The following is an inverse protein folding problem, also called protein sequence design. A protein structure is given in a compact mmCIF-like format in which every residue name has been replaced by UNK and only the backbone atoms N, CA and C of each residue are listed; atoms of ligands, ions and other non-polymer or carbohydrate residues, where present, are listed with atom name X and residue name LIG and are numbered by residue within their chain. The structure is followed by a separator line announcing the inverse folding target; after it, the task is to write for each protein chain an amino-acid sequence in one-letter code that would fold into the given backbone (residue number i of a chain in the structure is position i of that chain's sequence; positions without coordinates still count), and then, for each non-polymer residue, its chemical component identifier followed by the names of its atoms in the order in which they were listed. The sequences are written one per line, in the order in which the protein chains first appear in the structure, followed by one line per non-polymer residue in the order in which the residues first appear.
data_IF_194116535887
#
_entry.id   IF_194116535887
#
_cell.length_a   1.000
_cell.length_b   1.000
_cell.length_c   1.000
_cell.angle_alpha   90.00
_cell.angle_beta   90.00
_cell.angle_gamma   90.00
#
_symmetry.space_group_name_H-M   'P 1'
#
loop_
_entity.id
_entity.type
_entity.pdbx_description
1 polymer ?
#
# COMPACT_ATOMS: atom_id res chain seq x y z
N UNK A 1 -44.06 56.73 -44.99
CA UNK A 1 -42.35 56.54 -45.34
C UNK A 1 -41.66 57.56 -44.31
N UNK A 2 -40.70 56.99 -43.62
CA UNK A 2 -39.87 57.62 -42.64
C UNK A 2 -38.58 57.86 -42.64
N UNK A 3 -38.16 58.37 -41.81
CA UNK A 3 -36.70 59.39 -41.31
C UNK A 3 -36.95 60.70 -41.04
N UNK A 4 -35.75 61.63 -40.22
CA UNK A 4 -34.90 61.07 -40.13
C UNK A 4 -34.57 61.65 -38.05
N UNK A 5 -33.63 60.36 -37.11
CA UNK A 5 -32.18 61.10 -36.44
C UNK A 5 -32.44 62.24 -35.13
N UNK A 6 -31.50 61.25 -34.08
CA UNK A 6 -30.98 61.80 -32.91
C UNK A 6 -30.82 62.52 -32.29
N UNK A 7 -30.59 62.44 -30.57
CA UNK A 7 -29.40 62.22 -29.80
C UNK A 7 -29.55 61.82 -28.50
N UNK A 8 -28.45 60.82 -28.33
CA UNK A 8 -27.07 60.64 -27.74
C UNK A 8 -27.05 61.44 -26.50
N UNK A 9 -26.85 60.47 -25.82
CA UNK A 9 -25.68 60.50 -24.51
C UNK A 9 -25.85 59.26 -23.42
N UNK A 10 -25.40 58.89 -22.72
CA UNK A 10 -23.24 58.58 -22.81
C UNK A 10 -23.54 57.54 -21.64
N UNK A 11 -22.15 56.82 -21.98
CA UNK A 11 -21.37 55.76 -21.45
C UNK A 11 -21.00 55.73 -20.01
N UNK A 12 -20.91 55.04 -19.00
CA UNK A 12 -19.49 54.98 -18.78
C UNK A 12 -18.98 53.71 -18.88
N UNK A 13 -18.09 53.11 -19.33
CA UNK A 13 -17.04 51.93 -19.53
C UNK A 13 -16.33 51.61 -18.21
N UNK A 14 -16.36 50.42 -18.02
CA UNK A 14 -14.89 49.79 -18.03
C UNK A 14 -14.28 48.56 -19.26
N UNK A 15 -12.99 48.99 -19.91
CA UNK A 15 -12.34 48.26 -20.30
C UNK A 15 -10.88 48.01 -19.91
N UNK A 16 -10.56 46.24 -19.27
CA UNK A 16 -9.73 46.23 -18.94
C UNK A 16 -8.70 45.05 -20.75
N UNK A 17 -7.77 45.48 -21.22
CA UNK A 17 -7.52 45.10 -22.12
C UNK A 17 -6.37 43.28 -21.68
N UNK A 18 -6.66 42.76 -22.81
CA UNK A 18 -5.82 41.45 -21.87
C UNK A 18 -5.27 40.60 -23.08
N UNK A 19 -4.69 41.34 -24.19
CA UNK A 19 -3.69 40.71 -24.63
C UNK A 19 -3.97 39.00 -25.33
N UNK A 20 -4.59 38.81 -26.56
CA UNK A 20 -4.33 37.49 -27.32
C UNK A 20 -3.12 37.02 -27.62
N UNK A 21 -1.95 36.31 -26.84
CA UNK A 21 -1.40 35.66 -27.61
C UNK A 21 -1.49 34.51 -28.71
N UNK A 22 -0.77 34.12 -29.84
CA UNK A 22 -0.80 33.30 -31.13
C UNK A 22 -0.68 31.77 -30.73
N UNK A 23 -0.75 31.38 -29.73
CA UNK A 23 0.01 30.40 -29.21
C UNK A 23 -1.20 29.12 -28.76
N UNK A 24 -2.53 29.84 -28.64
CA UNK A 24 -3.49 29.05 -28.26
C UNK A 24 -3.95 27.55 -29.19
N UNK A 25 -3.54 27.45 -30.36
CA UNK A 25 -3.69 26.47 -31.14
C UNK A 25 -3.16 25.48 -31.30
N UNK A 26 -2.72 24.54 -30.07
CA UNK A 26 -1.67 23.87 -30.08
C UNK A 26 -1.78 22.69 -29.17
N UNK A 27 -3.02 22.91 -28.42
CA UNK A 27 -3.64 21.74 -27.67
C UNK A 27 -5.05 21.17 -27.93
N UNK A 28 -5.00 20.87 -29.22
CA UNK A 28 -5.87 19.69 -29.22
C UNK A 28 -6.23 18.88 -27.76
N UNK A 29 -7.31 19.14 -26.93
CA UNK A 29 -7.55 18.31 -26.11
C UNK A 29 -7.71 17.63 -26.19
N UNK A 30 -7.29 15.87 -25.38
CA UNK A 30 -7.87 14.29 -25.74
C UNK A 30 -9.49 14.53 -25.76
N UNK A 31 -9.66 14.57 -26.40
CA UNK A 31 -11.51 14.17 -26.43
C UNK A 31 -11.66 13.13 -25.11
N UNK A 32 -12.25 13.32 -24.40
CA UNK A 32 -12.81 12.77 -23.33
C UNK A 32 -13.51 11.87 -23.59
N UNK A 33 -13.21 10.85 -23.83
CA UNK A 33 -14.34 9.52 -24.17
C UNK A 33 -14.85 9.61 -23.61
N UNK A 34 -16.40 9.15 -23.44
CA UNK A 34 -17.50 9.01 -22.53
C UNK A 34 -17.47 7.65 -21.73
N UNK A 35 -17.51 7.86 -20.07
CA UNK A 35 -16.89 6.74 -19.49
C UNK A 35 -17.61 5.31 -19.54
N UNK A 36 -17.03 4.40 -20.47
CA UNK A 36 -17.80 3.31 -20.94
C UNK A 36 -18.31 2.46 -19.43
N UNK A 37 -18.50 2.35 -18.53
CA UNK A 37 -18.02 1.76 -16.99
C UNK A 37 -18.66 0.34 -17.30
N UNK A 38 -19.62 0.00 -18.52
CA UNK A 38 -19.86 -1.50 -18.90
C UNK A 38 -19.19 -2.28 -19.80
N UNK A 39 -18.54 -1.69 -20.88
CA UNK A 39 -17.99 -3.02 -21.68
C UNK A 39 -17.05 -3.38 -21.16
N UNK A 40 -16.11 -3.05 -20.33
CA UNK A 40 -14.64 -3.84 -19.72
C UNK A 40 -15.35 -5.07 -18.93
N UNK A 41 -16.22 -5.00 -18.42
CA UNK A 41 -16.93 -6.15 -17.48
C UNK A 41 -17.03 -7.26 -18.67
N UNK A 42 -17.34 -6.91 -19.73
CA UNK A 42 -18.26 -8.13 -20.55
C UNK A 42 -16.94 -9.32 -20.83
N UNK A 43 -15.66 -9.04 -20.74
CA UNK A 43 -14.79 -10.08 -21.60
C UNK A 43 -14.53 -11.66 -20.26
N UNK A 44 -14.81 -10.97 -19.10
CA UNK A 44 -14.28 -11.88 -17.87
C UNK A 44 -15.63 -12.60 -17.42
N UNK A 45 -16.19 -13.73 -17.18
CA UNK A 45 -17.16 -14.15 -16.22
C UNK A 45 -16.81 -14.74 -14.99
N UNK A 46 -16.71 -14.74 -13.87
CA UNK A 46 -16.73 -15.53 -12.41
C UNK A 46 -17.82 -16.61 -12.98
N UNK A 47 -17.19 -17.88 -12.50
CA UNK A 47 -18.28 -18.37 -12.57
C UNK A 47 -18.73 -19.25 -11.49
N UNK A 48 -20.15 -19.42 -10.88
CA UNK A 48 -20.94 -19.65 -9.78
C UNK A 48 -20.76 -20.88 -9.99
N UNK A 49 -20.99 -22.23 -8.74
CA UNK A 49 -21.07 -23.17 -8.66
C UNK A 49 -22.43 -23.74 -9.81
N UNK A 50 -23.41 -22.99 -10.40
CA UNK A 50 -24.81 -22.81 -10.82
C UNK A 50 -24.43 -22.45 -12.37
N UNK A 51 -24.09 -21.59 -13.11
CA UNK A 51 -23.87 -21.23 -14.37
C UNK A 51 -23.39 -22.61 -15.60
N UNK A 52 -23.89 -23.75 -15.81
CA UNK A 52 -24.35 -24.15 -16.45
C UNK A 52 -24.51 -24.04 -18.33
N UNK A 53 -24.03 -22.68 -18.60
CA UNK A 53 -23.47 -22.27 -19.72
C UNK A 53 -22.85 -23.42 -20.55
N UNK A 54 -22.85 -23.55 -21.56
CA UNK A 54 -21.94 -24.52 -22.20
C UNK A 54 -20.58 -23.96 -22.39
N UNK A 55 -19.69 -24.05 -21.97
CA UNK A 55 -18.22 -23.58 -22.05
C UNK A 55 -17.78 -23.88 -23.24
N UNK A 56 -17.44 -22.82 -23.94
CA UNK A 56 -16.79 -23.22 -25.01
C UNK A 56 -14.73 -23.21 -24.97
N UNK A 57 -14.63 -24.16 -24.60
CA UNK A 57 -12.86 -24.33 -24.10
C UNK A 57 -12.34 -24.01 -25.61
N UNK A 58 -12.47 -24.07 -26.54
CA UNK A 58 -11.30 -23.72 -27.94
C UNK A 58 -11.26 -22.20 -28.02
N UNK A 59 -12.31 -21.51 -27.27
CA UNK A 59 -12.08 -20.29 -26.90
C UNK A 59 -11.98 -19.35 -26.29
N UNK A 60 -12.18 -19.87 -24.83
CA UNK A 60 -12.14 -19.66 -23.36
C UNK A 60 -11.43 -20.69 -22.75
N UNK A 61 -10.52 -20.19 -21.53
CA UNK A 61 -9.83 -21.00 -20.82
C UNK A 61 -10.76 -20.94 -19.45
N UNK A 62 -10.59 -22.35 -18.68
CA UNK A 62 -11.49 -22.03 -17.27
C UNK A 62 -9.99 -22.59 -16.20
N UNK A 63 -10.12 -21.42 -15.29
CA UNK A 63 -8.96 -20.70 -14.19
C UNK A 63 -9.87 -21.47 -13.13
N UNK A 64 -9.27 -21.72 -11.89
CA UNK A 64 -9.58 -21.90 -10.89
C UNK A 64 -8.44 -21.25 -9.78
N UNK A 65 -8.49 -20.05 -9.09
CA UNK A 65 -7.45 -19.60 -8.39
C UNK A 65 -7.82 -19.53 -6.96
N UNK A 66 -7.33 -20.31 -5.83
CA UNK A 66 -7.80 -19.95 -4.68
C UNK A 66 -9.20 -20.61 -4.11
N UNK A 67 -9.63 -21.45 -5.30
CA UNK A 67 -11.20 -21.89 -4.92
C UNK A 67 -11.77 -20.93 -6.03
N UNK A 68 -11.69 -20.30 -6.40
CA UNK A 68 -12.31 -19.11 -7.40
C UNK A 68 -11.94 -19.26 -8.93
N UNK A 69 -13.38 -19.48 -9.25
CA UNK A 69 -13.47 -20.36 -10.90
C UNK A 69 -13.81 -18.98 -11.90
N UNK A 70 -12.97 -18.87 -12.94
CA UNK A 70 -13.15 -17.92 -14.09
C UNK A 70 -12.69 -18.75 -15.43
N UNK A 71 -13.68 -17.84 -16.53
CA UNK A 71 -13.60 -18.15 -17.39
C UNK A 71 -12.75 -16.82 -18.50
N UNK A 72 -12.15 -17.16 -18.83
CA UNK A 72 -11.54 -16.05 -19.81
C UNK A 72 -11.46 -16.50 -21.22
N UNK A 73 -11.67 -15.13 -22.19
CA UNK A 73 -11.82 -15.48 -23.92
C UNK A 73 -10.10 -15.21 -23.89
N UNK A 74 -9.23 -16.66 -24.97
CA UNK A 74 -8.08 -16.83 -25.29
C UNK A 74 -7.59 -15.34 -25.88
N UNK A 75 -8.34 -14.23 -26.86
CA UNK A 75 -8.49 -13.20 -27.49
C UNK A 75 -8.39 -12.60 -26.27
N UNK A 76 -8.37 -11.89 -25.26
CA UNK A 76 -7.88 -11.30 -23.89
C UNK A 76 -6.51 -11.25 -23.45
N UNK A 77 -6.56 -12.82 -23.17
CA UNK A 77 -4.80 -13.45 -22.80
C UNK A 77 -3.78 -12.86 -23.79
N UNK A 78 -4.50 -12.75 -25.45
CA UNK A 78 -3.62 -12.68 -26.68
C UNK A 78 -3.36 -11.13 -26.43
N UNK A 79 -3.79 -10.40 -25.51
CA UNK A 79 -2.77 -9.00 -25.27
C UNK A 79 -1.86 -8.88 -24.45
N UNK A 80 -2.09 -9.55 -23.71
CA UNK A 80 -0.70 -9.93 -22.74
C UNK A 80 -0.04 -11.31 -22.74
N UNK A 81 0.87 -11.26 -23.63
CA UNK A 81 1.16 -12.36 -24.60
C UNK A 81 2.60 -13.60 -23.46
N UNK A 82 3.38 -11.88 -22.04
CA UNK A 82 3.86 -12.39 -21.06
C UNK A 82 3.42 -12.83 -19.87
N UNK A 83 2.20 -12.63 -19.87
CA UNK A 83 1.10 -13.24 -18.75
C UNK A 83 1.45 -14.82 -18.30
N UNK A 84 1.68 -15.17 -17.40
CA UNK A 84 1.44 -16.61 -17.30
C UNK A 84 -0.21 -17.30 -17.72
N UNK A 85 -0.86 -16.97 -17.96
CA UNK A 85 -2.07 -17.40 -18.41
C UNK A 85 -2.13 -17.69 -19.99
N UNK A 86 -1.25 -16.37 -20.68
CA UNK A 86 -1.17 -16.92 -22.37
C UNK A 86 -0.15 -17.66 -22.57
N UNK A 87 0.58 -18.03 -21.47
CA UNK A 87 1.67 -19.26 -21.85
C UNK A 87 1.27 -20.54 -22.09
N UNK A 88 -0.07 -21.00 -21.12
CA UNK A 88 -0.97 -22.01 -21.01
C UNK A 88 -1.24 -22.22 -22.19
N UNK A 89 -1.89 -20.96 -23.33
CA UNK A 89 -2.17 -21.38 -24.52
C UNK A 89 -1.08 -22.54 -25.12
N UNK A 90 -0.08 -22.22 -25.30
CA UNK A 90 1.11 -22.58 -26.17
C UNK A 90 1.34 -23.63 -25.59
N UNK A 91 1.34 -24.40 -24.39
CA UNK A 91 1.25 -25.55 -23.65
C UNK A 91 1.22 -26.63 -25.02
N UNK A 92 2.26 -27.74 -25.01
CA UNK A 92 1.58 -28.74 -25.85
C UNK A 92 1.53 -30.26 -24.95
N UNK A 93 2.74 -30.38 -23.80
CA UNK A 93 2.51 -31.49 -22.63
C UNK A 93 2.27 -30.99 -21.14
N UNK A 94 1.65 -32.00 -21.06
CA UNK A 94 1.68 -32.07 -18.84
C UNK A 94 2.45 -31.51 -18.40
N UNK A 95 4.30 -31.70 -18.61
CA UNK A 95 5.16 -31.26 -17.83
C UNK A 95 5.30 -29.89 -18.37
N UNK A 96 5.45 -29.17 -19.36
CA UNK A 96 4.77 -27.74 -19.54
C UNK A 96 3.78 -27.25 -18.64
N UNK A 97 2.42 -27.36 -18.50
CA UNK A 97 1.22 -27.34 -18.01
C UNK A 97 1.83 -27.23 -16.69
N UNK A 98 2.25 -27.91 -15.72
CA UNK A 98 2.87 -28.44 -14.31
C UNK A 98 3.99 -27.77 -14.11
N UNK A 99 4.60 -26.79 -15.28
CA UNK A 99 5.47 -25.61 -14.60
C UNK A 99 5.03 -24.55 -15.02
N UNK A 100 3.53 -24.17 -14.83
CA UNK A 100 2.70 -22.88 -14.90
C UNK A 100 1.79 -23.12 -14.11
N UNK A 101 1.01 -23.83 -13.55
CA UNK A 101 0.31 -24.45 -12.60
C UNK A 101 0.33 -25.19 -11.80
N UNK A 102 -0.41 -25.32 -10.49
CA UNK A 102 -0.12 -26.77 -9.43
C UNK A 102 -0.87 -27.71 -9.75
N UNK A 103 -2.13 -27.73 -10.66
CA UNK A 103 -2.79 -28.74 -10.82
C UNK A 103 -3.70 -28.59 -12.19
N UNK A 104 -3.94 -29.60 -12.91
CA UNK A 104 -4.62 -29.64 -13.74
C UNK A 104 -5.62 -30.74 -14.17
N UNK A 105 -6.97 -30.51 -14.53
CA UNK A 105 -8.23 -31.54 -14.40
C UNK A 105 -8.05 -31.65 -15.75
N UNK A 106 -8.07 -32.68 -16.30
CA UNK A 106 -8.27 -33.01 -18.19
C UNK A 106 -9.54 -33.66 -18.61
N UNK A 107 -9.86 -33.70 -17.72
CA UNK A 107 -11.78 -34.05 -17.66
C UNK A 107 -12.53 -32.71 -17.95
N UNK A 108 -12.17 -31.77 -17.10
CA UNK A 108 -13.10 -30.28 -17.28
C UNK A 108 -12.30 -29.39 -17.61
N UNK A 109 -10.93 -29.69 -18.02
CA UNK A 109 -9.64 -28.54 -18.32
C UNK A 109 -9.73 -27.58 -17.83
N UNK A 110 -9.95 -27.68 -16.59
CA UNK A 110 -9.41 -26.80 -15.62
C UNK A 110 -8.35 -26.47 -14.69
N UNK A 111 -7.45 -25.74 -14.98
CA UNK A 111 -6.08 -25.44 -14.54
C UNK A 111 -6.02 -24.54 -13.23
N UNK A 112 -5.41 -25.53 -12.27
CA UNK A 112 -5.87 -24.62 -10.65
C UNK A 112 -4.30 -23.90 -10.39
N UNK A 113 -4.56 -22.90 -9.41
CA UNK A 113 -3.80 -22.20 -8.95
C UNK A 113 -3.86 -21.79 -7.17
N UNK A 114 -2.74 -22.66 -5.92
CA UNK A 114 -2.72 -22.00 -4.58
C UNK A 114 -1.99 -20.60 -4.65
N UNK A 115 -2.91 -19.81 -5.19
CA UNK A 115 -2.06 -18.48 -5.06
C UNK A 115 -4.03 -17.20 -4.56
N UNK A 116 -3.14 -16.36 -4.56
CA UNK A 116 -3.95 -15.32 -3.48
C UNK A 116 -5.75 -14.97 -4.56
N UNK A 117 -7.19 -15.40 -4.29
CA UNK A 117 -8.18 -15.57 -5.01
C UNK A 117 -8.21 -13.82 -5.20
N UNK A 118 -7.68 -13.17 -4.11
CA UNK A 118 -8.46 -11.23 -3.60
C UNK A 118 -7.47 -10.77 -5.08
N UNK A 119 -6.01 -10.75 -5.00
CA UNK A 119 -4.88 -10.50 -5.48
C UNK A 119 -4.89 -10.84 -6.66
N UNK A 120 -5.51 -12.07 -7.15
CA UNK A 120 -6.08 -12.59 -8.76
C UNK A 120 -7.15 -11.87 -9.38
N UNK A 121 -8.69 -11.36 -8.55
CA UNK A 121 -9.58 -10.59 -8.74
C UNK A 121 -9.00 -9.46 -8.88
N UNK A 122 -8.44 -8.72 -8.85
CA UNK A 122 -7.34 -7.69 -9.24
C UNK A 122 -7.20 -7.90 -10.59
N UNK A 123 -6.04 -8.85 -10.50
CA UNK A 123 -5.29 -8.90 -11.88
C UNK A 123 -6.26 -9.48 -12.97
N UNK A 124 -7.55 -10.17 -13.06
CA UNK A 124 -8.36 -10.41 -14.06
C UNK A 124 -9.25 -9.51 -14.21
N UNK A 125 -9.53 -8.48 -13.45
CA UNK A 125 -9.99 -7.38 -13.65
C UNK A 125 -9.27 -6.12 -14.63
N UNK A 126 -8.31 -6.27 -14.66
CA UNK A 126 -7.08 -5.61 -15.19
C UNK A 126 -7.10 -6.56 -16.80
N UNK A 127 -7.17 -7.60 -17.01
CA UNK A 127 -6.95 -8.41 -17.89
C UNK A 127 -8.17 -8.07 -18.82
N UNK A 128 -9.38 -8.41 -18.36
CA UNK A 128 -10.98 -7.52 -18.92
C UNK A 128 -11.37 -6.33 -19.29
N UNK A 129 -10.39 -4.88 -18.21
CA UNK A 129 -10.87 -4.09 -18.41
C UNK A 129 -9.70 -2.99 -19.16
N UNK A 130 -8.79 -3.23 -18.82
CA UNK A 130 -7.49 -2.54 -19.02
C UNK A 130 -6.93 -1.63 -17.83
N UNK A 131 -7.74 -1.69 -16.57
CA UNK A 131 -7.55 -1.06 -15.36
C UNK A 131 -6.79 -1.87 -14.10
N UNK A 132 -5.45 -1.66 -14.50
CA UNK A 132 -4.89 -1.98 -12.90
C UNK A 132 -4.59 -0.92 -11.79
N UNK A 133 -5.06 -1.73 -10.63
CA UNK A 133 -5.13 -0.91 -9.30
C UNK A 133 -4.95 -1.71 -7.88
N UNK A 134 -4.17 -0.40 -7.07
CA UNK A 134 -3.89 -1.16 -5.80
C UNK A 134 -4.97 -1.36 -4.81
N UNK A 135 -5.42 -1.97 -4.50
CA UNK A 135 -6.42 -1.98 -3.39
C UNK A 135 -6.00 -1.60 -1.79
N UNK A 136 -6.90 -1.10 -1.15
CA UNK A 136 -6.38 -0.29 0.07
C UNK A 136 -6.12 -1.63 1.18
N UNK A 137 -6.42 -2.72 1.11
CA UNK A 137 -6.37 -3.92 2.17
C UNK A 137 -5.04 -4.36 1.97
N UNK A 138 -4.57 -4.62 0.63
CA UNK A 138 -3.37 -5.39 0.08
C UNK A 138 -2.36 -5.56 0.29
N UNK A 139 -1.84 -6.04 1.02
CA UNK A 139 0.10 -5.96 1.02
C UNK A 139 0.68 -5.45 0.10
N UNK A 140 1.59 -4.34 0.44
CA UNK A 140 2.06 -4.04 -0.97
C UNK A 140 2.92 -5.26 -1.68
N UNK A 141 3.87 -5.41 -0.16
CA UNK A 141 4.47 -6.97 -0.96
C UNK A 141 4.27 -7.91 -1.50
N UNK A 142 2.91 -8.83 -0.98
CA UNK A 142 2.00 -9.47 -1.52
C UNK A 142 1.50 -9.54 -2.68
N UNK A 143 1.14 -7.95 -2.90
CA UNK A 143 0.65 -7.50 -4.62
C UNK A 143 1.76 -7.60 -5.37
N UNK A 144 2.93 -7.33 -5.25
CA UNK A 144 4.24 -6.92 -6.26
C UNK A 144 4.39 -8.55 -6.84
N UNK A 145 4.71 -9.57 -5.71
CA UNK A 145 5.05 -11.06 -5.88
C UNK A 145 3.81 -11.99 -6.89
N UNK A 146 2.58 -11.32 -6.73
CA UNK A 146 1.39 -12.01 -7.32
C UNK A 146 1.77 -11.21 -8.58
N UNK A 147 1.99 -9.76 -8.95
CA UNK A 147 2.20 -9.14 -10.15
C UNK A 147 2.99 -10.23 -10.78
N UNK A 148 3.84 -10.16 -10.37
CA UNK A 148 5.78 -10.92 -10.59
C UNK A 148 5.13 -12.20 -11.52
N UNK A 149 4.32 -12.92 -10.40
CA UNK A 149 3.79 -14.55 -11.00
C UNK A 149 3.13 -14.67 -11.80
N UNK A 150 1.97 -13.54 -11.74
CA UNK A 150 1.39 -13.63 -13.05
C UNK A 150 2.00 -12.97 -14.54
N UNK A 151 3.20 -12.44 -14.46
CA UNK A 151 3.75 -11.83 -15.20
C UNK A 151 2.86 -10.67 -16.08
N UNK A 152 2.80 -9.60 -15.03
CA UNK A 152 1.99 -8.53 -15.40
C UNK A 152 2.98 -7.37 -14.99
N UNK A 153 3.86 -6.21 -15.54
CA UNK A 153 4.63 -5.70 -15.25
C UNK A 153 3.91 -4.45 -14.14
N UNK A 154 4.46 -4.13 -13.04
CA UNK A 154 3.60 -3.03 -12.43
C UNK A 154 3.62 -2.05 -12.67
N UNK A 155 4.46 -1.12 -14.01
CA UNK A 155 4.19 -0.19 -14.63
C UNK A 155 2.67 -0.25 -15.22
N UNK A 156 1.81 -1.24 -15.58
CA UNK A 156 0.41 -1.47 -16.07
C UNK A 156 0.07 -0.38 -14.91
N UNK A 157 -0.06 -0.12 -13.39
CA UNK A 157 -0.64 0.75 -12.47
C UNK A 157 -1.36 1.82 -12.99
N UNK A 158 -2.19 2.53 -12.48
CA UNK A 158 -2.74 3.16 -12.55
C UNK A 158 -1.55 4.53 -11.92
N UNK A 159 -1.26 5.68 -11.93
CA UNK A 159 0.10 6.28 -11.75
C UNK A 159 0.32 6.97 -9.99
N UNK A 160 -1.22 6.75 -9.70
CA UNK A 160 -1.59 6.63 -8.44
C UNK A 160 -0.95 6.03 -7.20
N UNK A 161 -1.74 4.62 -8.26
CA UNK A 161 -1.63 3.52 -7.65
C UNK A 161 0.14 2.95 -7.31
N UNK A 162 0.78 3.22 -8.38
CA UNK A 162 2.46 2.89 -8.69
C UNK A 162 3.01 3.68 -7.55
N UNK A 163 2.98 4.91 -7.85
CA UNK A 163 3.67 5.29 -6.81
C UNK A 163 3.37 4.85 -5.22
N UNK A 164 2.42 4.81 -5.00
CA UNK A 164 1.78 4.06 -3.56
C UNK A 164 2.28 2.72 -3.43
N UNK A 165 2.23 2.05 -4.27
CA UNK A 165 3.07 0.84 -4.28
C UNK A 165 4.51 1.20 -4.15
N UNK A 166 5.36 1.73 -5.00
CA UNK A 166 6.58 1.96 -4.86
C UNK A 166 7.22 2.42 -3.40
N UNK A 167 6.22 3.31 -2.96
CA UNK A 167 6.37 3.96 -1.46
C UNK A 167 6.79 3.15 -0.39
N UNK A 168 5.57 2.34 -0.46
CA UNK A 168 5.26 1.38 0.46
C UNK A 168 6.76 0.11 0.66
N UNK A 169 7.09 -0.44 -1.11
CA UNK A 169 8.55 -1.20 -0.96
C UNK A 169 9.48 -0.63 -0.41
N UNK A 170 9.61 0.91 -0.72
CA UNK A 170 11.00 1.72 -0.15
C UNK A 170 10.79 1.18 1.32
N UNK A 171 9.66 1.82 2.01
CA UNK A 171 9.64 1.88 3.21
C UNK A 171 9.91 0.85 3.66
N UNK A 172 9.40 -1.00 3.41
CA UNK A 172 9.70 -2.03 3.77
C UNK A 172 10.58 -2.53 3.70
N UNK A 173 11.75 -1.98 2.86
CA UNK A 173 13.14 -1.92 2.48
C UNK A 173 14.06 -1.45 3.64
N UNK A 174 14.10 0.16 3.82
CA UNK A 174 14.42 0.55 5.04
C UNK A 174 14.08 -0.08 6.64
N UNK A 175 13.50 -0.95 6.68
CA UNK A 175 12.32 -1.28 7.64
C UNK A 175 13.39 -2.44 7.92
N UNK A 176 13.50 -3.38 6.75
CA UNK A 176 14.46 -4.44 6.69
C UNK A 176 16.24 -4.09 7.35
N UNK A 177 16.53 -2.65 6.28
CA UNK A 177 17.73 -2.60 6.39
C UNK A 177 18.39 -1.97 8.08
N UNK A 178 17.37 -1.56 8.87
CA UNK A 178 17.46 -0.99 10.15
C UNK A 178 17.64 -2.27 11.11
N UNK A 179 16.45 -3.24 10.53
CA UNK A 179 16.37 -4.60 11.37
C UNK A 179 17.55 -5.13 11.55
N UNK A 180 18.43 -5.63 9.82
CA UNK A 180 19.83 -6.09 9.56
C UNK A 180 20.67 -5.22 10.16
N UNK A 181 20.60 -4.40 10.33
CA UNK A 181 22.26 -3.10 11.34
C UNK A 181 21.78 -3.29 12.63
N UNK A 182 20.16 -3.28 13.41
CA UNK A 182 20.74 -3.68 14.53
C UNK A 182 20.23 -4.94 15.35
N UNK A 183 20.68 -5.97 13.98
CA UNK A 183 20.62 -7.17 14.69
C UNK A 183 22.57 -8.02 14.69
N UNK A 184 23.29 -6.66 14.12
CA UNK A 184 24.58 -6.95 13.85
C UNK A 184 25.13 -6.11 14.52
N UNK A 185 25.03 -4.87 14.87
CA UNK A 185 25.12 -4.10 16.25
C UNK A 185 24.85 -4.87 17.34
N UNK A 186 23.79 -5.49 17.75
CA UNK A 186 23.77 -6.88 18.77
C UNK A 186 25.21 -7.80 18.84
N UNK A 187 25.15 -8.30 17.71
CA UNK A 187 25.73 -9.17 17.53
C UNK A 187 27.64 -8.36 17.73
N UNK A 188 27.72 -7.69 17.61
CA UNK A 188 29.50 -6.79 17.95
C UNK A 188 29.30 -6.38 19.19
N UNK A 189 28.15 -6.24 19.40
CA UNK A 189 27.97 -5.62 21.06
C UNK A 189 28.63 -7.08 21.80
N UNK A 190 27.67 -8.26 21.78
CA UNK A 190 27.94 -9.34 22.29
C UNK A 190 28.89 -9.96 21.74
N UNK A 191 29.93 -9.88 20.96
CA UNK A 191 31.61 -10.46 20.27
C UNK A 191 32.63 -9.85 20.63
N UNK A 192 32.28 -8.54 21.21
CA UNK A 192 33.38 -7.89 21.79
C UNK A 192 34.09 -8.54 22.66
N UNK A 193 35.24 -9.46 23.21
CA UNK A 193 36.07 -10.34 24.41
C UNK A 193 35.94 -9.07 25.19
N UNK A 194 35.97 -9.87 26.27
CA UNK A 194 35.59 -9.49 27.84
C UNK A 194 37.23 -8.99 27.69
N UNK A 195 37.97 -7.98 26.89
CA UNK A 195 39.18 -7.42 27.03
C UNK A 195 39.64 -6.63 28.14
N UNK A 196 39.59 -6.48 29.18
CA UNK A 196 40.06 -5.69 30.99
C UNK A 196 38.53 -5.87 31.50
N UNK A 197 37.50 -6.54 31.57
CA UNK A 197 36.56 -6.39 32.21
C UNK A 197 37.08 -6.21 34.03
N UNK A 198 37.68 -4.53 34.34
CA UNK A 198 37.72 -4.60 35.75
C UNK A 198 36.43 -4.78 36.19
N UNK A 199 36.04 -4.86 37.77
CA UNK A 199 34.50 -5.34 37.82
C UNK A 199 33.73 -4.17 38.05
N UNK A 200 34.30 -2.94 37.36
CA UNK A 200 33.53 -1.78 36.99
C UNK A 200 33.09 -2.09 35.92
N UNK A 201 33.55 -2.77 34.66
CA UNK A 201 33.28 -2.92 33.44
C UNK A 201 31.65 -4.08 33.62
N UNK A 202 31.58 -4.83 34.50
CA UNK A 202 30.68 -5.52 34.75
C UNK A 202 29.56 -4.65 35.60
N UNK A 203 29.72 -4.00 36.43
CA UNK A 203 29.02 -3.53 37.06
C UNK A 203 28.32 -2.28 36.46
N UNK A 204 28.73 -1.62 35.14
CA UNK A 204 27.90 -0.45 34.77
C UNK A 204 27.49 -1.02 32.91
N UNK A 205 27.88 -2.17 32.55
CA UNK A 205 27.39 -2.55 31.68
C UNK A 205 25.50 -3.45 32.36
N UNK A 206 25.66 -3.91 33.82
CA UNK A 206 24.51 -4.56 34.56
C UNK A 206 23.60 -2.54 34.66
N UNK A 207 24.13 -1.92 35.11
CA UNK A 207 23.77 -0.42 35.17
C UNK A 207 22.73 0.13 33.84
N UNK A 208 23.69 -0.49 32.61
CA UNK A 208 22.93 -0.26 31.36
C UNK A 208 21.97 -0.62 31.11
N UNK A 209 22.10 -2.43 30.97
CA UNK A 209 20.83 -3.54 30.98
C UNK A 209 19.91 -2.47 31.75
N UNK A 210 19.88 -2.34 32.67
CA UNK A 210 18.53 -2.15 33.60
C UNK A 210 17.85 -0.61 33.41
N UNK A 211 18.52 0.37 32.85
CA UNK A 211 18.29 1.48 32.39
C UNK A 211 18.14 1.20 31.08
N UNK A 212 18.16 0.73 29.87
CA UNK A 212 18.10 0.43 28.63
C UNK A 212 16.64 -0.76 28.33
N UNK A 213 16.44 -1.66 29.15
CA UNK A 213 15.37 -2.67 29.43
C UNK A 213 14.89 -2.72 30.51
N UNK A 214 13.78 -2.03 30.73
CA UNK A 214 12.66 -1.66 32.12
C UNK A 214 12.07 -3.19 32.60
N UNK A 215 12.55 -4.53 31.22
CA UNK A 215 11.99 -5.71 31.58
C UNK A 215 12.92 -6.91 31.55
N UNK A 216 14.24 -6.40 31.99
CA UNK A 216 15.04 -7.39 32.51
C UNK A 216 15.30 -7.99 33.27
N UNK A 217 14.23 -7.68 34.37
CA UNK A 217 14.13 -8.52 35.63
C UNK A 217 13.43 -7.79 37.06
N UNK A 218 13.56 -8.09 38.12
CA UNK A 218 13.48 -8.07 39.58
C UNK A 218 14.11 -6.26 39.43
N UNK A 219 15.49 -5.62 38.89
CA UNK A 219 16.04 -4.67 39.00
C UNK A 219 15.56 -3.70 38.36
N UNK A 220 15.42 -4.11 36.96
CA UNK A 220 14.82 -2.77 36.12
C UNK A 220 13.21 -2.55 36.36
N UNK A 221 12.49 -3.39 36.71
CA UNK A 221 11.04 -3.42 36.87
C UNK A 221 11.38 -2.11 38.62
N UNK A 222 12.34 -2.36 39.60
CA UNK A 222 12.45 -1.18 40.81
C UNK A 222 12.89 -0.23 39.84
N UNK A 223 13.79 -0.02 39.13
CA UNK A 223 14.05 1.38 38.61
C UNK A 223 13.01 1.72 37.95
N UNK A 224 12.05 1.00 37.00
CA UNK A 224 11.36 1.72 36.24
C UNK A 224 10.08 2.15 37.00
N UNK A 225 9.86 1.68 38.30
CA UNK A 225 8.55 2.48 39.46
C UNK A 225 9.14 3.58 39.81
N UNK A 226 10.72 3.18 40.20
CA UNK A 226 10.92 4.67 40.97
C UNK A 226 11.15 6.12 40.11
N UNK A 227 11.55 5.63 38.92
CA UNK A 227 11.25 6.50 37.56
C UNK A 227 9.94 7.21 38.02
N UNK A 228 8.82 6.37 37.68
CA UNK A 228 7.14 6.50 37.75
C UNK A 228 6.93 7.92 38.39
N UNK A 229 7.37 6.98 39.86
CA UNK A 229 7.09 7.67 41.21
C UNK A 229 8.18 9.15 41.25
N UNK A 230 9.29 9.12 40.54
CA UNK A 230 9.79 10.45 40.60
C UNK A 230 8.70 11.53 39.42
N UNK A 231 8.62 10.82 38.39
CA UNK A 231 7.47 11.69 37.50
C UNK A 231 6.57 12.24 38.15
N UNK A 232 6.16 11.37 38.67
CA UNK A 232 4.86 11.92 39.57
C UNK A 232 4.86 12.68 40.85
N UNK A 233 5.69 12.88 41.61
CA UNK A 233 6.26 13.75 42.25
C UNK A 233 6.81 15.10 42.22
N UNK A 234 6.83 15.01 40.70
CA UNK A 234 7.88 16.37 40.83
C UNK A 234 6.47 16.92 39.68
N UNK A 235 5.49 16.12 39.21
CA UNK A 235 4.57 16.58 38.56
C UNK A 235 3.63 17.31 39.75
N UNK A 236 3.47 16.21 41.09
CA UNK A 236 2.71 16.98 41.95
C UNK A 236 3.34 18.42 42.53
N UNK A 237 4.71 18.05 42.93
CA UNK A 237 5.35 19.45 43.84
C UNK A 237 5.18 20.68 42.15
N UNK A 238 5.20 20.30 40.89
CA UNK A 238 4.34 21.04 39.99
C UNK A 238 2.99 21.93 40.10
N UNK A 239 2.15 21.21 40.23
CA UNK A 239 1.27 21.39 40.36
C UNK A 239 0.77 21.99 41.82
N UNK A 240 1.19 21.63 42.68
CA UNK A 240 0.91 22.19 43.95
C UNK A 240 1.60 23.91 43.87
N UNK A 241 2.86 24.14 43.18
CA UNK A 241 4.17 25.64 43.01
C UNK A 241 2.76 26.23 42.30
N UNK A 242 2.19 25.72 41.65
CA UNK A 242 1.33 26.66 40.56
C UNK A 242 0.25 26.89 41.06
N UNK A 243 -0.33 26.30 41.82
CA UNK A 243 -1.92 26.87 42.59
C UNK A 243 -1.25 27.88 43.92
N UNK A 244 -1.76 29.01 43.64
CA UNK A 244 -1.47 30.39 44.22
C UNK A 244 -2.25 29.93 45.90
N UNK A 245 -3.46 29.26 45.59
CA UNK A 245 -4.90 29.27 46.48
C UNK A 245 -4.26 28.38 47.96
N UNK A 246 -3.32 27.32 47.86
CA UNK A 246 -2.84 26.75 48.91
C UNK A 246 -1.96 27.55 49.95
N UNK A 247 -0.50 28.01 48.67
CA UNK A 247 0.38 29.16 49.81
C UNK A 247 -0.14 30.46 50.35
N UNK A 248 -2.01 30.79 49.84
CA UNK A 248 -2.10 31.54 50.68
C UNK A 248 -3.35 31.48 52.33
N UNK A 249 -3.73 30.09 52.54
CA UNK A 249 -3.85 29.20 53.31
C UNK A 249 -3.20 29.26 54.94
N UNK A 250 -1.70 28.65 54.16
CA UNK A 250 -0.49 28.05 54.86
C UNK A 250 0.03 29.53 56.11
N UNK A 251 0.20 30.89 55.22
CA UNK A 251 1.06 31.93 55.85
C UNK A 251 -0.12 32.26 56.64
N UNK A 252 -1.80 32.12 56.75
CA UNK A 252 -2.63 32.64 57.76
C UNK A 252 -2.67 31.74 58.73
N UNK A 253 -2.15 30.45 58.93
CA UNK A 253 -2.37 29.28 59.99
C UNK A 253 -1.07 29.76 60.71
N UNK A 254 0.28 29.96 59.62
CA UNK A 254 1.54 30.38 60.52
C UNK A 254 1.88 31.38 61.57
N UNK A 255 0.78 32.11 61.19
CA UNK A 255 0.41 33.71 61.54
C UNK A 255 0.01 33.83 62.44
N UNK A 256 -0.44 33.15 63.26
CA UNK A 256 -1.15 32.92 64.65
C UNK A 256 -0.14 32.27 66.23
#
# INVERSE_FOLDING_TARGET
MPMPSRDRSLHPRHHHYGSHSPWSQLLSSPMETPSVKGLYYRRVRKVGALDASPVDLEKEILINVGGRRYLLPWSTLDQFPLSRLSKLRLCRSYQEIAQLCDDYDEDSQEFFFDRSPSAFGVIVTFLAAGKLVLLQEMCALSFQEELAYWGIEEAHLERCCLRKLLRKLEELEELAKLHREDVLRQQRETRRPASHSSRWGLCMNRLREMVENPQSGLPGKVFACLSILFVATTAVSLCVSTMPDLRAEEDQVSGL
#
